data_IF_229763035164
#
_entry.id   IF_229763035164
#
_cell.length_a   1.000
_cell.length_b   1.000
_cell.length_c   1.000
_cell.angle_alpha   90.00
_cell.angle_beta   90.00
_cell.angle_gamma   90.00
#
_symmetry.space_group_name_H-M   'P 1'
#
loop_
_entity.id
_entity.type
_entity.pdbx_description
1 polymer ?
#
# COMPACT_ATOMS: atom_id res chain seq x y z
N UNK A 1 -24.31 1.39 -0.25
CA UNK A 1 -22.66 1.48 0.10
C UNK A 1 -21.85 2.04 -1.28
N UNK A 2 -21.48 2.90 -1.53
CA UNK A 2 -20.84 3.70 -2.33
C UNK A 2 -20.06 2.27 -3.61
N UNK A 3 -20.38 2.59 -4.64
CA UNK A 3 -19.50 2.08 -5.80
C UNK A 3 -18.15 2.28 -6.06
N UNK A 4 -17.38 1.22 -6.55
CA UNK A 4 -15.66 1.21 -6.48
C UNK A 4 -16.13 2.56 -7.16
N UNK A 5 -14.68 3.76 -7.11
CA UNK A 5 -14.66 4.39 -8.36
C UNK A 5 -14.30 4.42 -9.68
N UNK A 6 -14.87 4.85 -10.65
CA UNK A 6 -14.18 4.54 -11.68
C UNK A 6 -12.76 4.80 -12.32
N UNK A 7 -12.37 4.67 -13.61
CA UNK A 7 -11.31 5.31 -14.01
C UNK A 7 -11.47 6.77 -14.39
N UNK A 8 -12.57 7.13 -14.88
CA UNK A 8 -12.73 8.34 -15.47
C UNK A 8 -12.96 9.46 -14.33
N UNK A 9 -13.71 8.85 -12.90
CA UNK A 9 -13.57 9.97 -11.83
C UNK A 9 -11.87 10.20 -11.36
N UNK A 10 -10.95 8.59 -11.47
CA UNK A 10 -10.14 8.80 -11.07
C UNK A 10 -9.26 9.72 -11.76
N UNK A 11 -9.16 9.91 -13.10
CA UNK A 11 -8.53 10.33 -13.86
C UNK A 11 -8.64 12.28 -13.67
N UNK A 12 -9.92 12.24 -13.70
CA UNK A 12 -10.95 13.83 -13.76
C UNK A 12 -10.04 14.46 -12.20
N UNK A 13 -10.10 13.59 -11.31
CA UNK A 13 -9.46 14.15 -9.71
C UNK A 13 -8.13 14.11 -10.09
N UNK A 14 -7.41 13.67 -11.00
CA UNK A 14 -6.03 13.53 -11.39
C UNK A 14 -5.80 14.77 -12.28
N UNK A 15 -6.55 14.92 -12.96
CA UNK A 15 -6.87 16.03 -14.11
C UNK A 15 -7.04 16.94 -13.38
N UNK A 16 -8.06 17.46 -12.26
CA UNK A 16 -8.06 18.77 -11.67
C UNK A 16 -7.11 19.55 -11.17
N UNK A 17 -5.91 18.58 -10.35
CA UNK A 17 -4.96 18.97 -9.78
C UNK A 17 -3.59 19.36 -10.85
N UNK A 18 -3.74 19.09 -11.87
CA UNK A 18 -2.79 19.66 -12.73
C UNK A 18 -2.98 21.29 -12.86
N UNK A 19 -1.51 22.30 -13.14
CA UNK A 19 -1.67 23.48 -13.69
C UNK A 19 -1.82 23.55 -15.27
N UNK A 20 -1.72 24.85 -15.56
CA UNK A 20 -2.66 24.97 -17.15
C UNK A 20 -1.82 24.35 -17.64
N UNK A 21 -0.18 23.92 -17.55
CA UNK A 21 0.76 22.83 -18.75
C UNK A 21 0.52 21.49 -18.49
N UNK A 22 -1.16 21.31 -17.71
CA UNK A 22 -1.03 19.86 -17.46
C UNK A 22 -0.28 18.71 -16.27
N UNK A 23 0.75 19.36 -15.50
CA UNK A 23 1.48 19.13 -14.84
C UNK A 23 0.79 19.10 -13.52
N UNK A 24 1.43 17.78 -12.54
CA UNK A 24 1.28 18.09 -11.26
C UNK A 24 2.65 18.67 -10.09
N UNK A 25 2.63 19.23 -9.20
CA UNK A 25 3.53 19.70 -8.64
C UNK A 25 4.64 18.66 -8.05
N UNK A 26 5.83 19.05 -8.23
CA UNK A 26 6.57 17.86 -7.65
C UNK A 26 6.67 18.61 -6.02
N UNK A 27 6.07 17.06 -5.37
CA UNK A 27 5.99 16.93 -3.95
C UNK A 27 7.52 17.02 -3.32
N UNK A 28 7.68 17.94 -3.04
CA UNK A 28 9.63 17.70 -2.59
C UNK A 28 9.87 17.53 -1.05
N UNK A 29 8.68 17.61 -0.10
CA UNK A 29 8.54 17.37 0.65
C UNK A 29 8.22 15.83 0.89
N UNK A 30 7.55 15.22 0.29
CA UNK A 30 7.46 13.61 0.33
C UNK A 30 9.06 12.85 -0.16
N UNK A 31 8.44 12.01 -1.03
CA UNK A 31 10.29 10.92 -1.87
C UNK A 31 10.97 12.03 -1.60
N UNK A 32 10.98 12.87 -3.10
CA UNK A 32 12.19 13.68 -3.08
C UNK A 32 13.07 14.36 -2.25
N UNK A 33 12.12 14.64 -0.89
CA UNK A 33 12.79 15.52 0.47
C UNK A 33 13.28 13.99 1.01
N UNK A 34 13.50 13.16 1.25
CA UNK A 34 13.49 12.15 1.95
C UNK A 34 15.30 12.46 2.07
N UNK A 35 16.29 11.79 2.62
CA UNK A 35 17.61 11.83 2.50
C UNK A 35 17.98 11.17 1.97
N UNK A 36 17.38 9.73 1.53
CA UNK A 36 18.17 8.54 0.92
C UNK A 36 17.05 8.66 -0.82
N UNK A 37 16.90 9.83 -1.17
CA UNK A 37 16.38 10.13 -2.56
C UNK A 37 17.92 9.93 -3.52
N UNK A 38 18.00 9.29 -4.69
CA UNK A 38 18.79 8.84 -4.67
C UNK A 38 19.39 9.90 -5.27
N UNK A 39 19.04 11.45 -5.84
CA UNK A 39 19.26 12.10 -6.96
C UNK A 39 19.28 14.15 -5.93
N UNK A 40 20.42 14.58 -6.50
CA UNK A 40 19.65 15.87 -6.16
C UNK A 40 18.70 16.82 -7.09
N UNK A 41 18.09 16.74 -6.36
CA UNK A 41 17.40 18.12 -7.02
C UNK A 41 17.43 18.98 -8.10
N UNK A 42 18.42 19.63 -7.56
CA UNK A 42 19.15 20.66 -8.60
C UNK A 42 19.80 19.67 -10.14
N UNK A 43 19.05 19.73 -10.92
CA UNK A 43 19.78 18.97 -12.18
C UNK A 43 20.04 17.69 -12.74
N UNK A 44 18.74 16.88 -11.51
CA UNK A 44 18.60 15.64 -11.52
C UNK A 44 19.88 14.22 -11.70
N UNK A 45 20.87 14.72 -10.29
CA UNK A 45 22.65 13.65 -11.00
C UNK A 45 21.90 13.06 -9.69
N UNK A 46 22.51 12.01 -9.62
CA UNK A 46 22.79 10.65 -8.85
C UNK A 46 24.11 11.31 -7.61
N UNK A 47 23.37 11.30 -6.59
CA UNK A 47 24.04 11.76 -5.21
C UNK A 47 25.73 10.46 -5.02
N UNK A 48 26.47 11.36 -4.75
CA UNK A 48 28.21 10.87 -4.55
C UNK A 48 27.71 9.30 -3.52
N UNK A 49 28.61 8.42 -3.93
CA UNK A 49 28.45 6.91 -2.95
C UNK A 49 28.91 7.43 -1.82
N UNK A 50 28.01 7.25 -0.82
CA UNK A 50 28.37 7.28 0.72
C UNK A 50 29.32 6.15 0.89
N UNK A 51 30.71 5.95 1.94
CA UNK A 51 30.98 5.09 2.93
C UNK A 51 30.11 4.40 3.04
N UNK A 52 30.69 2.57 3.10
CA UNK A 52 29.80 1.72 4.07
C UNK A 52 29.50 2.05 5.36
N UNK A 53 28.26 1.67 6.26
CA UNK A 53 28.16 1.85 7.43
C UNK A 53 28.49 0.52 8.20
N UNK A 54 29.07 0.85 9.44
CA UNK A 54 29.64 -0.32 10.13
C UNK A 54 28.92 -1.69 10.69
N UNK A 55 27.51 -0.93 10.60
CA UNK A 55 26.29 -2.41 10.73
C UNK A 55 25.09 -1.70 9.80
N UNK A 56 24.41 -2.51 9.60
CA UNK A 56 22.89 -2.11 9.32
C UNK A 56 22.34 -1.77 10.75
N UNK A 57 21.47 -0.69 10.80
CA UNK A 57 20.67 -0.54 11.86
C UNK A 57 19.45 -1.42 12.00
N UNK A 58 19.19 -1.63 13.29
CA UNK A 58 17.77 -2.10 13.60
C UNK A 58 16.74 -1.85 13.04
N UNK A 59 15.64 -2.93 12.50
CA UNK A 59 14.00 -2.40 11.99
C UNK A 59 13.09 -2.25 13.09
N UNK A 60 12.01 -1.16 12.78
CA UNK A 60 10.95 -1.53 13.96
C UNK A 60 10.93 -2.91 14.55
N UNK A 61 10.75 -3.06 15.61
CA UNK A 61 10.53 -4.59 15.78
C UNK A 61 11.18 -5.83 15.25
N UNK A 62 12.63 -5.17 15.49
CA UNK A 62 13.55 -6.30 14.88
C UNK A 62 13.37 -7.06 16.64
N UNK A 63 13.15 -6.44 17.51
CA UNK A 63 12.88 -7.28 18.70
C UNK A 63 11.65 -7.65 18.21
N UNK A 64 11.16 -8.89 18.63
CA UNK A 64 9.54 -9.21 18.59
C UNK A 64 9.21 -8.44 20.08
N UNK A 65 9.72 -7.84 21.27
CA UNK A 65 8.78 -7.09 22.18
C UNK A 65 8.94 -6.21 22.04
N UNK A 66 9.45 -5.33 21.16
CA UNK A 66 9.05 -3.70 20.64
C UNK A 66 8.41 -3.95 19.77
N UNK A 67 8.07 -4.90 18.92
CA UNK A 67 6.99 -4.69 17.42
C UNK A 67 5.87 -4.26 18.17
N UNK A 68 5.26 -3.35 17.24
CA UNK A 68 3.97 -2.59 17.57
C UNK A 68 2.82 -3.37 17.86
N UNK A 69 3.11 -4.18 17.04
CA UNK A 69 1.75 -5.48 16.90
C UNK A 69 1.75 -6.27 18.52
N UNK A 70 2.61 -6.23 19.61
CA UNK A 70 2.39 -6.33 20.93
C UNK A 70 0.88 -5.64 21.57
N UNK A 71 1.12 -4.24 21.04
CA UNK A 71 0.24 -3.23 21.42
C UNK A 71 -1.34 -4.19 20.75
N UNK A 72 -2.51 -3.99 21.97
CA UNK A 72 -3.89 -3.84 21.04
C UNK A 72 -3.86 -2.52 20.17
N UNK A 73 -3.93 -2.99 19.13
CA UNK A 73 -4.48 -2.10 17.75
C UNK A 73 -5.77 -1.01 18.28
N UNK A 74 -4.84 0.54 17.52
CA UNK A 74 -6.13 1.80 17.98
C UNK A 74 -7.29 1.19 17.25
N UNK A 75 -8.35 2.11 17.46
CA UNK A 75 -9.48 2.00 16.93
C UNK A 75 -9.36 2.67 15.90
N UNK A 76 -8.39 3.77 15.44
CA UNK A 76 -8.04 3.94 13.97
C UNK A 76 -7.53 2.91 13.05
N UNK A 77 -6.75 2.11 13.42
CA UNK A 77 -5.97 0.49 12.99
C UNK A 77 -7.35 -0.27 12.84
N UNK A 78 -7.77 -0.34 13.61
CA UNK A 78 -9.07 -1.12 13.41
C UNK A 78 -10.23 -0.81 12.54
N UNK A 79 -10.41 0.58 12.31
CA UNK A 79 -11.13 1.15 11.34
C UNK A 79 -10.76 1.26 9.72
N UNK A 80 -9.71 0.61 9.64
CA UNK A 80 -8.93 0.52 8.64
C UNK A 80 -8.81 -0.83 7.64
N UNK A 81 -9.48 -1.91 8.60
CA UNK A 81 -9.44 -3.15 8.46
C UNK A 81 -10.52 -3.59 7.23
N UNK A 82 -9.77 -3.95 5.65
CA UNK A 82 -10.76 -4.36 4.75
C UNK A 82 -11.07 -6.00 5.17
N UNK A 83 -10.48 -6.64 5.49
CA UNK A 83 -10.44 -8.06 5.30
C UNK A 83 -9.89 -8.75 6.81
N UNK A 84 -10.45 -9.55 7.63
CA UNK A 84 -9.32 -10.44 8.36
C UNK A 84 -10.06 -11.72 8.67
N UNK A 85 -8.87 -12.10 9.62
CA UNK A 85 -9.47 -13.95 9.48
C UNK A 85 -8.61 -13.90 11.11
N UNK A 86 -8.26 -15.75 11.60
CA UNK A 86 -7.71 -15.61 12.73
C UNK A 86 -6.37 -15.02 12.90
N UNK A 87 -5.85 -15.73 11.81
CA UNK A 87 -4.43 -15.01 11.99
C UNK A 87 -3.58 -14.22 11.02
N UNK A 88 -4.25 -13.50 9.87
CA UNK A 88 -4.20 -12.26 8.86
C UNK A 88 -5.63 -11.10 8.55
N UNK A 89 -4.72 -9.75 8.64
CA UNK A 89 -5.89 -8.58 7.94
C UNK A 89 -5.29 -8.32 7.16
N UNK A 90 -5.75 -7.98 6.55
CA UNK A 90 -6.01 -6.73 5.49
C UNK A 90 -5.95 -5.51 4.88
N UNK A 91 -5.48 -4.44 5.79
CA UNK A 91 -5.74 -2.70 5.64
C UNK A 91 -5.54 -2.31 4.72
N UNK A 92 -6.80 -1.32 4.58
CA UNK A 92 -5.81 0.02 3.62
C UNK A 92 -4.97 1.17 4.17
N UNK A 93 -4.22 1.46 3.33
CA UNK A 93 -3.23 2.80 3.57
C UNK A 93 -3.63 3.70 2.98
N UNK A 94 -3.84 4.90 3.36
CA UNK A 94 -4.12 6.29 2.84
C UNK A 94 -3.35 6.78 1.67
N UNK A 95 -2.92 5.98 0.66
CA UNK A 95 -2.00 6.51 -0.67
C UNK A 95 -3.07 6.78 -1.43
N UNK A 96 -2.06 7.86 -2.93
CA UNK A 96 -3.22 8.98 -3.80
C UNK A 96 -3.50 7.67 -4.88
N UNK A 97 -3.36 6.25 -4.58
CA UNK A 97 -3.62 5.20 -5.77
C UNK A 97 -5.04 5.10 -5.78
N UNK A 98 -5.64 4.42 -6.39
CA UNK A 98 -6.90 3.76 -6.25
C UNK A 98 -7.64 3.07 -5.03
N UNK A 99 -6.35 2.41 -4.55
CA UNK A 99 -6.17 1.31 -3.80
C UNK A 99 -4.73 1.25 -3.56
N UNK A 100 -4.75 0.90 -2.15
CA UNK A 100 -3.69 0.69 -1.51
C UNK A 100 -3.69 -0.34 -0.43
N UNK A 101 -3.26 -1.45 -0.70
CA UNK A 101 -3.45 -2.37 0.87
C UNK A 101 -2.35 -2.91 1.56
N UNK A 102 -2.44 -3.18 2.61
CA UNK A 102 -1.17 -3.96 2.96
C UNK A 102 -1.95 -5.81 3.99
N UNK A 103 -1.00 -6.59 3.88
CA UNK A 103 -1.62 -7.73 4.55
C UNK A 103 -1.00 -8.42 5.39
N UNK A 104 -1.12 -8.48 6.61
CA UNK A 104 -0.30 -7.81 7.87
C UNK A 104 -0.52 -9.79 8.65
N UNK A 105 0.13 -10.81 9.43
CA UNK A 105 0.01 -11.72 10.36
C UNK A 105 -0.64 -10.82 11.57
N UNK A 106 -1.43 -11.49 12.05
CA UNK A 106 -1.48 -10.91 13.57
C UNK A 106 -0.43 -10.95 14.97
N UNK A 107 0.61 -12.21 14.36
CA UNK A 107 1.53 -12.43 15.36
C UNK A 107 2.39 -12.17 14.40
N UNK A 108 3.49 -11.73 15.30
CA UNK A 108 4.60 -11.13 15.21
C UNK A 108 5.60 -12.10 13.95
N UNK A 109 6.14 -11.36 12.99
CA UNK A 109 6.95 -12.55 11.90
C UNK A 109 7.53 -11.76 11.28
N UNK A 110 8.65 -11.48 10.95
CA UNK A 110 9.55 -11.62 9.40
C UNK A 110 9.11 -12.66 8.35
N UNK A 111 9.00 -11.69 7.16
CA UNK A 111 8.34 -12.29 5.88
C UNK A 111 9.37 -13.77 5.79
N UNK A 112 11.06 -13.39 5.91
CA UNK A 112 11.96 -14.55 6.12
C UNK A 112 11.68 -15.90 7.34
N UNK A 113 10.86 -15.22 8.10
CA UNK A 113 10.78 -16.51 9.69
C UNK A 113 9.53 -17.16 9.26
N UNK A 114 8.87 -16.62 7.91
CA UNK A 114 7.35 -17.04 7.92
C UNK A 114 7.45 -18.88 8.40
N UNK A 115 6.59 -19.56 9.25
CA UNK A 115 6.14 -20.77 9.01
C UNK A 115 6.09 -21.82 7.85
N UNK A 116 6.00 -22.59 7.64
CA UNK A 116 5.87 -22.95 6.38
C UNK A 116 4.07 -22.83 5.65
N UNK A 117 3.30 -23.17 7.45
CA UNK A 117 2.04 -23.01 6.80
C UNK A 117 1.32 -21.46 6.49
N UNK A 118 1.99 -20.55 7.28
CA UNK A 118 1.73 -19.23 7.04
C UNK A 118 2.18 -18.54 5.58
N UNK A 119 3.52 -19.39 5.72
CA UNK A 119 3.39 -19.03 3.59
C UNK A 119 2.90 -19.62 3.12
N UNK A 120 2.40 -20.62 2.83
CA UNK A 120 1.39 -21.25 2.31
C UNK A 120 0.48 -20.54 2.40
N UNK A 121 -0.25 -19.78 3.32
CA UNK A 121 -1.44 -18.86 3.57
C UNK A 121 -1.32 -17.50 2.69
N UNK A 122 -0.47 -17.08 2.89
CA UNK A 122 0.42 -15.79 2.14
C UNK A 122 0.23 -15.83 0.86
N UNK A 123 0.52 -17.16 0.47
CA UNK A 123 0.75 -17.25 -1.35
C UNK A 123 -0.83 -17.24 -1.30
N UNK A 124 -1.72 -17.74 -0.87
CA UNK A 124 -3.05 -17.95 -1.30
C UNK A 124 -3.71 -16.75 -1.33
N UNK A 125 -3.57 -15.61 -0.15
CA UNK A 125 -3.77 -14.29 -0.01
C UNK A 125 -3.12 -13.34 -1.06
N UNK A 126 -2.06 -13.40 -1.46
CA UNK A 126 -1.16 -12.55 -2.35
C UNK A 126 -2.45 -13.17 -4.04
N UNK A 127 -2.44 -14.33 -4.51
CA UNK A 127 -3.45 -14.37 -5.00
C UNK A 127 -5.08 -13.87 -4.76
N UNK A 128 -5.57 -14.00 -4.25
CA UNK A 128 -6.77 -13.68 -3.65
C UNK A 128 -6.76 -12.02 -3.73
N UNK A 129 -5.91 -11.56 -3.03
CA UNK A 129 -5.97 -9.81 -3.24
C UNK A 129 -5.31 -9.41 -4.60
N UNK A 130 -4.62 -9.81 -5.26
CA UNK A 130 -4.32 -9.62 -6.54
C UNK A 130 -5.21 -9.71 -7.80
N UNK A 131 -5.93 -10.57 -7.42
CA UNK A 131 -7.12 -10.69 -8.63
C UNK A 131 -8.93 -9.59 -8.11
N UNK A 132 -8.62 -9.74 -7.09
CA UNK A 132 -9.73 -8.74 -6.36
C UNK A 132 -9.09 -7.19 -6.63
N UNK A 133 -8.07 -7.27 -6.26
CA UNK A 133 -7.65 -5.10 -6.70
C UNK A 133 -8.12 -5.57 -8.58
N UNK A 134 -7.37 -5.92 -9.02
CA UNK A 134 -7.80 -6.22 -10.65
C UNK A 134 -9.11 -6.39 -11.15
N UNK A 135 -10.42 -6.64 -10.20
CA UNK A 135 -11.50 -6.10 -10.51
C UNK A 135 -12.05 -5.20 -10.53
N UNK A 136 -11.28 -3.88 -9.76
CA UNK A 136 -11.65 -2.43 -9.65
C UNK A 136 -11.74 -1.96 -10.71
N UNK A 137 -12.76 -1.29 -10.92
CA UNK A 137 -12.86 -0.38 -12.52
C UNK A 137 -11.78 0.62 -12.56
N UNK A 138 -11.06 1.29 -11.56
CA UNK A 138 -10.48 2.04 -11.71
C UNK A 138 -8.95 1.30 -12.05
N UNK A 139 -8.65 0.28 -11.90
CA UNK A 139 -7.11 -0.23 -11.59
C UNK A 139 -7.13 -1.57 -13.09
N UNK A 140 -5.70 -1.46 -13.91
CA UNK A 140 -5.54 -2.21 -14.41
C UNK A 140 -4.49 -3.44 -13.95
N UNK A 141 -3.79 -2.77 -13.41
CA UNK A 141 -2.59 -4.15 -12.42
C UNK A 141 -2.40 -4.07 -11.17
N UNK A 142 -2.39 -5.06 -10.49
CA UNK A 142 -2.34 -4.75 -9.15
C UNK A 142 -0.57 -5.40 -9.50
N UNK A 143 0.33 -3.81 -8.13
CA UNK A 143 1.62 -4.25 -8.26
C UNK A 143 1.96 -4.71 -7.10
N UNK A 144 2.75 -5.59 -6.08
CA UNK A 144 3.47 -5.72 -5.11
C UNK A 144 5.09 -5.29 -4.20
N UNK A 145 4.94 -5.00 -3.50
CA UNK A 145 6.35 -4.20 -3.04
C UNK A 145 6.49 -4.59 -1.27
N UNK A 146 7.52 -5.07 -1.28
CA UNK A 146 8.23 -5.67 0.28
C UNK A 146 9.53 -4.44 0.64
N UNK A 147 8.93 -3.67 1.24
CA UNK A 147 10.05 -2.60 1.58
C UNK A 147 10.67 -3.16 3.03
N UNK A 148 12.01 -3.17 2.84
CA UNK A 148 12.37 -4.12 4.33
C UNK A 148 12.83 -3.26 5.21
N UNK A 149 13.16 -1.69 4.98
CA UNK A 149 14.15 -1.08 6.03
C UNK A 149 13.27 -0.33 7.27
N UNK A 150 11.68 -0.20 7.15
CA UNK A 150 11.45 0.07 8.11
C UNK A 150 10.63 -0.80 9.36
N UNK A 151 10.41 -1.78 8.95
CA UNK A 151 9.97 -2.69 10.10
C UNK A 151 9.66 -3.98 9.94
N UNK A 152 10.25 -4.81 10.81
CA UNK A 152 10.53 -6.14 10.84
C UNK A 152 9.02 -7.09 10.60
N UNK A 153 8.04 -6.72 10.99
CA UNK A 153 6.75 -7.30 11.14
C UNK A 153 6.29 -6.95 9.65
N UNK A 154 5.70 -8.90 8.95
CA UNK A 154 5.66 -8.61 7.70
C UNK A 154 4.43 -7.85 7.32
N UNK A 155 4.76 -7.18 6.68
CA UNK A 155 3.80 -5.83 5.70
C UNK A 155 3.81 -5.82 4.02
N UNK A 156 3.94 -7.22 3.38
CA UNK A 156 4.07 -6.81 2.10
C UNK A 156 2.29 -5.69 1.24
N UNK A 157 3.03 -4.80 0.37
CA UNK A 157 2.22 -3.82 0.02
C UNK A 157 1.32 -4.31 -1.21
N UNK A 158 -0.02 -4.02 -1.42
CA UNK A 158 -0.31 -4.28 -2.97
C UNK A 158 -0.84 -2.81 -3.54
N UNK A 159 -0.82 -2.41 -4.49
CA UNK A 159 -0.55 -1.01 -5.27
C UNK A 159 -1.84 -1.18 -6.36
N UNK A 160 -3.19 -0.59 -6.25
CA UNK A 160 -3.63 -1.01 -7.66
C UNK A 160 -3.47 0.35 -8.68
N UNK A 161 -2.72 0.03 -9.80
CA UNK A 161 -1.94 1.33 -10.52
C UNK A 161 -3.54 1.18 -11.31
N UNK A 162 -3.78 2.97 -11.60
CA UNK A 162 -4.58 3.20 -12.25
C UNK A 162 -4.58 2.81 -14.03
N UNK A 163 -6.04 2.10 -13.98
CA UNK A 163 -6.23 1.77 -15.42
C UNK A 163 -5.91 2.43 -16.69
N UNK A 164 -5.67 2.64 -17.99
CA UNK A 164 -5.74 3.10 -19.19
C UNK A 164 -4.48 4.42 -18.35
N UNK A 165 -3.92 4.95 -17.16
CA UNK A 165 -2.89 5.63 -17.09
C UNK A 165 -1.60 5.16 -17.55
N UNK A 166 -1.19 3.93 -18.73
CA UNK A 166 0.11 3.78 -18.77
C UNK A 166 1.64 4.56 -18.79
N UNK A 167 1.72 5.81 -18.47
CA UNK A 167 2.74 6.32 -17.67
C UNK A 167 2.87 6.21 -16.26
N UNK A 168 2.22 6.03 -15.52
CA UNK A 168 1.77 5.32 -13.91
C UNK A 168 2.79 3.75 -14.44
N UNK A 169 3.46 3.25 -14.73
CA UNK A 169 3.66 1.68 -15.12
C UNK A 169 4.97 1.79 -14.28
N UNK A 170 5.27 0.54 -13.61
CA UNK A 170 6.95 0.13 -13.39
C UNK A 170 7.02 0.32 -11.87
N UNK A 171 8.32 0.41 -11.73
CA UNK A 171 8.69 1.14 -10.50
C UNK A 171 8.66 2.48 -10.20
N UNK A 172 8.27 2.84 -10.89
CA UNK A 172 8.41 4.52 -10.87
C UNK A 172 6.42 4.75 -10.22
N UNK A 173 5.72 4.01 -9.90
CA UNK A 173 4.41 4.28 -9.78
C UNK A 173 4.71 4.77 -8.02
N UNK A 174 5.49 4.28 -7.53
CA UNK A 174 5.14 5.46 -5.81
C UNK A 174 6.14 6.66 -6.19
N UNK A 175 7.03 6.70 -7.44
CA UNK A 175 7.26 7.89 -7.33
C UNK A 175 6.23 8.98 -7.98
N UNK A 176 4.98 8.49 -8.66
CA UNK A 176 3.84 9.05 -9.34
C UNK A 176 2.72 9.33 -8.28
N UNK A 177 2.96 8.31 -7.67
CA UNK A 177 2.11 8.13 -6.18
C UNK A 177 2.18 9.30 -5.15
N UNK A 178 3.26 9.57 -5.16
CA UNK A 178 3.61 10.83 -3.95
C UNK A 178 3.13 12.25 -4.43
N UNK A 179 2.99 12.49 -5.76
CA UNK A 179 2.86 13.82 -6.39
C UNK A 179 1.28 13.60 -6.44
N UNK A 180 0.11 12.80 -6.67
CA UNK A 180 -1.06 12.36 -6.54
C UNK A 180 -1.92 13.42 -6.17
N UNK A 181 -3.36 13.52 -6.29
CA UNK A 181 -4.18 14.57 -5.69
C UNK A 181 -4.42 13.42 -4.51
N UNK A 182 -4.91 14.16 -3.02
CA UNK A 182 -5.49 12.94 -1.75
C UNK A 182 -6.84 12.06 -2.32
N UNK A 183 -6.84 10.72 -2.43
CA UNK A 183 -8.36 10.14 -2.45
C UNK A 183 -9.20 10.49 -1.78
N UNK A 184 -10.35 10.99 -1.36
CA UNK A 184 -11.46 11.12 -0.30
C UNK A 184 -11.75 9.72 0.44
N UNK A 185 -11.93 9.77 1.34
CA UNK A 185 -11.93 8.71 2.38
C UNK A 185 -12.83 7.95 2.27
N UNK A 186 -13.94 8.05 1.92
CA UNK A 186 -15.14 7.87 1.28
C UNK A 186 -14.89 6.72 0.46
N UNK A 187 -14.14 7.19 -0.81
CA UNK A 187 -13.74 6.36 -1.84
C UNK A 187 -12.23 5.04 -1.56
N UNK A 188 -11.70 5.54 -1.16
CA UNK A 188 -10.90 4.58 -0.15
C UNK A 188 -11.73 3.84 0.36
N UNK A 189 -12.28 3.42 1.35
CA UNK A 189 -12.47 2.40 1.74
C UNK A 189 -14.39 2.15 0.78
N UNK A 190 -14.84 2.63 -0.12
CA UNK A 190 -15.40 1.85 -1.09
C UNK A 190 -14.29 1.04 -1.96
N UNK A 191 -13.53 1.11 -2.37
CA UNK A 191 -12.38 0.55 -3.15
C UNK A 191 -11.65 -0.85 -2.06
N UNK A 192 -11.25 -0.27 -0.80
CA UNK A 192 -10.70 -1.81 -0.27
C UNK A 192 -11.92 -2.14 0.25
N UNK A 193 -13.22 -1.82 0.22
CA UNK A 193 -14.39 -2.24 0.79
C UNK A 193 -14.69 -3.56 0.02
N UNK A 194 -14.89 -3.09 -1.49
CA UNK A 194 -15.17 -4.02 -2.63
C UNK A 194 -14.15 -4.95 -2.46
N UNK A 195 -12.48 -5.13 -2.49
CA UNK A 195 -11.33 -6.02 -2.12
C UNK A 195 -11.86 -6.98 -1.25
N UNK A 196 -11.70 -6.17 0.18
CA UNK A 196 -12.28 -6.94 1.17
C UNK A 196 -13.61 -7.65 1.11
N UNK A 197 -14.66 -7.12 0.62
CA UNK A 197 -15.89 -8.34 0.08
C UNK A 197 -15.56 -9.77 -0.61
N UNK A 198 -14.77 -9.45 -1.80
CA UNK A 198 -14.27 -10.61 -2.34
C UNK A 198 -13.16 -11.53 -1.54
N UNK A 199 -12.73 -11.03 -0.67
CA UNK A 199 -11.76 -11.72 -0.13
C UNK A 199 -12.55 -12.97 1.10
N UNK A 200 -14.17 -12.29 1.87
CA UNK A 200 -14.82 -12.96 2.12
C UNK A 200 -15.58 -13.93 1.45
N UNK A 201 -15.97 -13.47 0.11
CA UNK A 201 -16.75 -14.84 -0.32
C UNK A 201 -15.70 -15.64 -1.25
N UNK A 202 -14.24 -15.44 -1.16
CA UNK A 202 -13.33 -16.31 -1.49
C UNK A 202 -12.97 -17.33 -1.03
N UNK A 203 -12.79 -16.35 0.60
CA UNK A 203 -11.88 -17.41 1.59
C UNK A 203 -12.22 -17.59 3.10
N UNK A 204 -13.46 -16.94 3.06
CA UNK A 204 -14.12 -16.57 4.14
C UNK A 204 -13.66 -15.57 5.62
N UNK A 205 -14.12 -15.56 6.41
CA UNK A 205 -13.17 -14.12 7.44
C UNK A 205 -13.97 -13.33 7.52
N UNK A 206 -13.92 -12.28 8.15
CA UNK A 206 -15.00 -10.99 8.16
C UNK A 206 -14.63 -9.53 7.93
N UNK A 207 -14.77 -8.82 7.63
CA UNK A 207 -15.25 -7.36 7.13
C UNK A 207 -15.56 -6.64 5.71
N UNK A 208 -15.63 -5.47 5.37
CA UNK A 208 -14.75 -4.69 5.84
C UNK A 208 -15.78 -3.63 7.49
N UNK A 209 -14.06 -3.82 8.34
CA UNK A 209 -14.84 -3.37 9.23
C UNK A 209 -15.54 -1.88 9.40
N UNK A 210 -15.75 -1.40 8.39
CA UNK A 210 -16.75 0.20 8.86
C UNK A 210 -18.01 -0.49 7.92
N UNK A 211 -18.74 -1.92 7.68
CA UNK A 211 -19.76 -2.22 7.28
C UNK A 211 -20.61 -2.97 8.84
N UNK A 212 -19.61 -3.50 9.32
CA UNK A 212 -20.15 -4.17 10.36
C UNK A 212 -21.12 -3.21 11.92
#
# INVERSE_FOLDING_TARGET
MSEPESIEDYYARVAAATDDEGRLAVAVEEMPGWFIYPYELDGLRIKPLEPLSDVEPDRVGEDPADCPCQAPATPEQDARVAWSNERWLVSEVAMKLPVTLILKPRAHHDIADLPDDLAAEMGRLIVAITAAVEELPSVGRCHMGRYGDGGAHAHPFFFGRPARMSQLRGSPLLDWEENLPEVPEDVRRANAGFVGRRLVERLGGTGPAWEA
#
